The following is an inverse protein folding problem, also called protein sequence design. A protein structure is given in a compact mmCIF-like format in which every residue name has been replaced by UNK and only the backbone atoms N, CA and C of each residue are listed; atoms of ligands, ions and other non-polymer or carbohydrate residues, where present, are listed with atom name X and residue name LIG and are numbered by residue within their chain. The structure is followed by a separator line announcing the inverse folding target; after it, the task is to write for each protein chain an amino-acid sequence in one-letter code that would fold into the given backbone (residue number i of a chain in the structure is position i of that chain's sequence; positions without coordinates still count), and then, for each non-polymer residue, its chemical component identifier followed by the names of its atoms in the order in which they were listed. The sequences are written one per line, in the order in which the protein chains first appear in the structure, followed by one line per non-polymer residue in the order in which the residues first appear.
data_IF_137814317020
#
_entry.id   IF_137814317020
#
_cell.length_a   1.000
_cell.length_b   1.000
_cell.length_c   1.000
_cell.angle_alpha   90.00
_cell.angle_beta   90.00
_cell.angle_gamma   90.00
#
_symmetry.space_group_name_H-M   'P 1'
#
loop_
_entity.id
_entity.type
_entity.pdbx_description
1 polymer ?
#
# COMPACT_ATOMS: atom_id res chain seq x y z
N UNK A 1 -17.01 -13.01 9.71
CA UNK A 1 -16.29 -12.48 8.83
C UNK A 1 -16.68 -10.92 10.00
N UNK A 2 -15.84 -9.95 9.67
CA UNK A 2 -15.63 -8.88 10.86
C UNK A 2 -15.09 -7.52 9.85
N UNK A 3 -15.89 -6.63 10.36
CA UNK A 3 -15.76 -5.30 9.54
C UNK A 3 -14.42 -4.35 9.68
N UNK A 4 -13.57 -4.19 8.76
CA UNK A 4 -12.39 -3.21 10.20
C UNK A 4 -12.51 -1.81 9.80
N UNK A 5 -12.92 -1.61 8.28
CA UNK A 5 -12.61 0.04 8.34
C UNK A 5 -13.52 0.05 6.47
N UNK A 6 -13.12 1.47 6.60
CA UNK A 6 -13.80 1.85 5.16
C UNK A 6 -12.83 3.04 4.82
N UNK A 7 -12.79 2.32 3.21
CA UNK A 7 -12.27 3.53 2.30
C UNK A 7 -12.81 4.68 1.64
N UNK A 8 -12.38 5.27 1.53
CA UNK A 8 -13.29 6.29 0.89
C UNK A 8 -13.01 6.21 -0.80
N UNK A 9 -13.68 6.12 -1.52
CA UNK A 9 -14.10 6.02 -3.25
C UNK A 9 -13.31 7.22 -3.72
N UNK A 10 -12.97 7.36 -5.05
CA UNK A 10 -12.73 8.58 -5.59
C UNK A 10 -14.20 9.04 -6.50
N UNK A 11 -15.77 8.43 -6.77
CA UNK A 11 -17.24 8.46 -6.40
C UNK A 11 -17.48 9.14 -4.86
N UNK A 12 -18.12 10.29 -4.62
CA UNK A 12 -17.67 11.04 -3.27
C UNK A 12 -19.34 10.12 -2.96
N UNK A 13 -20.11 9.67 -3.44
CA UNK A 13 -21.69 8.45 -2.95
C UNK A 13 -21.13 7.12 -3.00
N UNK A 14 -19.49 6.71 -3.41
CA UNK A 14 -19.14 5.60 -3.24
C UNK A 14 -18.29 5.24 -2.17
N UNK A 15 -17.94 3.56 -1.21
CA UNK A 15 -16.94 3.52 -0.44
C UNK A 15 -16.72 2.43 -0.99
N UNK A 16 -15.57 2.37 -0.13
CA UNK A 16 -14.99 0.50 0.17
C UNK A 16 -14.71 0.15 1.32
N UNK A 17 -15.54 -1.12 1.62
CA UNK A 17 -15.33 -1.76 2.78
C UNK A 17 -14.32 -2.39 3.32
N UNK A 18 -13.78 -2.89 3.77
CA UNK A 18 -12.48 -3.56 3.81
C UNK A 18 -13.09 -4.59 5.14
N UNK A 19 -12.83 -6.29 4.97
CA UNK A 19 -13.79 -6.89 5.82
C UNK A 19 -12.38 -8.02 6.01
N UNK A 20 -12.28 -8.68 7.72
CA UNK A 20 -11.49 -9.61 7.66
C UNK A 20 -12.83 -11.22 7.61
N UNK A 21 -12.06 -12.28 7.32
CA UNK A 21 -13.12 -13.06 6.90
C UNK A 21 -11.94 -15.01 7.62
N UNK A 22 -12.42 -16.11 7.25
CA UNK A 22 -11.66 -17.12 7.67
C UNK A 22 -11.41 -17.83 6.63
N UNK A 23 -10.55 -18.12 6.21
CA UNK A 23 -9.87 -18.24 4.47
C UNK A 23 -10.98 -19.39 4.02
N UNK A 24 -11.36 -20.31 4.66
CA UNK A 24 -12.94 -21.12 3.31
C UNK A 24 -13.82 -19.74 3.19
N UNK A 25 -14.18 -18.45 3.81
CA UNK A 25 -15.17 -17.70 3.17
C UNK A 25 -14.48 -17.38 2.19
N UNK A 26 -13.17 -16.51 2.54
CA UNK A 26 -12.71 -15.44 1.85
C UNK A 26 -12.34 -16.46 0.36
N UNK A 27 -11.89 -17.52 0.21
CA UNK A 27 -12.16 -18.20 -1.22
C UNK A 27 -13.25 -18.49 -1.98
N UNK A 28 -14.13 -18.25 -1.61
CA UNK A 28 -15.87 -18.59 -1.64
C UNK A 28 -16.05 -17.61 -2.84
N UNK A 29 -15.68 -16.23 -1.22
CA UNK A 29 -16.01 -15.33 -1.80
C UNK A 29 -15.31 -14.14 -3.14
N UNK A 30 -13.64 -14.69 -3.07
CA UNK A 30 -12.92 -14.40 -4.60
C UNK A 30 -13.30 -15.05 -5.27
N UNK A 31 -13.61 -15.58 -6.01
CA UNK A 31 -14.10 -17.03 -6.82
C UNK A 31 -15.31 -16.44 -7.50
N UNK A 32 -16.40 -15.70 -6.54
CA UNK A 32 -17.73 -15.42 -7.26
C UNK A 32 -16.87 -13.54 -7.41
N UNK A 33 -16.27 -13.71 -7.41
CA UNK A 33 -15.77 -12.05 -7.77
C UNK A 33 -16.93 -10.60 -7.30
N UNK A 34 -18.17 -10.89 -7.10
CA UNK A 34 -19.26 -10.17 -7.27
C UNK A 34 -20.25 -10.84 -6.21
N UNK A 35 -21.11 -10.31 -5.52
CA UNK A 35 -21.88 -10.17 -4.10
C UNK A 35 -23.49 -9.14 -4.01
N UNK A 36 -24.65 -10.07 -4.39
CA UNK A 36 -25.64 -9.19 -4.52
C UNK A 36 -25.91 -8.80 -3.01
N UNK A 37 -26.00 -7.34 -2.66
CA UNK A 37 -26.71 -6.81 -1.49
C UNK A 37 -27.86 -6.29 -1.20
N UNK A 38 -28.96 -6.75 -0.89
CA UNK A 38 -30.33 -5.90 -1.41
C UNK A 38 -29.87 -5.72 -2.97
N UNK A 39 -30.42 -4.05 -3.26
CA UNK A 39 -30.89 -3.81 -4.71
C UNK A 39 -29.14 -3.42 -4.88
N UNK A 40 -27.86 -3.85 -4.19
CA UNK A 40 -26.54 -3.39 -4.99
C UNK A 40 -25.76 -4.42 -5.09
N UNK A 41 -25.02 -4.42 -6.55
CA UNK A 41 -23.99 -5.49 -6.73
C UNK A 41 -22.61 -5.07 -6.47
N UNK A 42 -22.25 -6.13 -5.46
CA UNK A 42 -20.93 -5.22 -5.05
C UNK A 42 -19.67 -6.27 -5.35
N UNK A 43 -18.93 -5.51 -6.11
CA UNK A 43 -17.80 -5.66 -6.53
C UNK A 43 -16.39 -6.60 -5.26
N UNK A 44 -16.13 -7.63 -5.28
CA UNK A 44 -15.07 -8.36 -4.35
C UNK A 44 -13.95 -8.08 -4.89
N UNK A 45 -12.95 -8.01 -4.38
CA UNK A 45 -11.54 -8.21 -4.68
C UNK A 45 -10.39 -8.36 -3.25
N UNK A 46 -9.20 -9.16 -3.26
CA UNK A 46 -8.10 -9.30 -2.42
C UNK A 46 -8.02 -7.64 -1.99
N UNK A 47 -7.90 -7.38 -0.83
CA UNK A 47 -7.05 -6.02 -0.08
C UNK A 47 -5.75 -6.46 0.29
N UNK A 48 -4.65 -6.55 -0.16
CA UNK A 48 -3.67 -6.40 0.02
C UNK A 48 -2.86 -4.55 -0.37
N UNK A 49 -2.14 -4.32 1.02
CA UNK A 49 -1.45 -2.82 1.29
C UNK A 49 -0.34 -2.49 2.03
N UNK A 50 1.14 -2.35 1.67
CA UNK A 50 1.51 -2.28 2.52
C UNK A 50 1.28 -1.03 3.31
N UNK A 51 1.15 -0.95 4.48
CA UNK A 51 1.68 0.48 5.25
C UNK A 51 3.09 0.73 4.88
N UNK A 52 2.81 2.12 4.50
CA UNK A 52 3.72 3.29 4.05
C UNK A 52 3.54 4.67 5.07
N UNK A 53 4.49 5.22 5.71
CA UNK A 53 4.47 6.47 6.50
C UNK A 53 4.47 6.90 5.70
N UNK A 54 3.11 8.11 6.28
CA UNK A 54 2.76 9.30 5.61
C UNK A 54 3.38 10.62 5.75
N UNK A 55 4.56 10.37 6.38
CA UNK A 55 5.81 11.81 6.87
C UNK A 55 6.93 11.73 6.08
N UNK A 56 7.72 10.44 6.28
CA UNK A 56 9.01 9.84 5.76
C UNK A 56 9.07 8.76 4.53
N UNK A 57 7.35 8.66 3.98
CA UNK A 57 7.61 7.64 3.03
C UNK A 57 8.25 6.27 2.83
N UNK A 58 8.62 5.59 4.17
CA UNK A 58 9.15 4.58 4.20
C UNK A 58 8.53 3.30 4.72
N UNK A 59 8.71 1.97 3.82
CA UNK A 59 7.66 0.83 4.10
C UNK A 59 7.82 0.67 5.61
N UNK A 60 7.40 0.08 6.69
CA UNK A 60 7.37 -0.71 7.81
C UNK A 60 7.12 0.55 8.84
N UNK A 61 7.78 1.42 8.84
CA UNK A 61 7.91 2.50 10.03
C UNK A 61 6.33 3.18 10.22
N UNK A 62 5.41 2.57 11.23
CA UNK A 62 4.20 3.16 11.25
C UNK A 62 4.39 4.25 12.64
N UNK A 63 5.95 4.38 13.29
CA UNK A 63 5.99 5.22 14.28
C UNK A 63 5.69 6.55 14.01
N UNK A 64 4.98 7.48 14.64
CA UNK A 64 4.48 9.02 14.04
C UNK A 64 5.54 10.12 15.19
N UNK A 65 6.61 8.98 16.00
CA UNK A 65 8.00 9.29 16.99
C UNK A 65 9.60 9.25 16.21
N UNK A 66 9.48 8.86 14.54
CA UNK A 66 10.75 9.57 14.35
C UNK A 66 10.93 11.02 14.17
N UNK A 67 12.23 11.69 14.29
CA UNK A 67 12.70 12.41 14.12
C UNK A 67 12.79 13.21 12.73
N UNK A 68 12.48 12.53 11.45
CA UNK A 68 12.34 12.58 10.55
C UNK A 68 10.98 13.79 10.09
N UNK A 69 11.95 14.87 9.19
CA UNK A 69 10.21 16.07 8.77
C UNK A 69 9.60 15.04 7.61
N UNK A 70 8.77 15.67 6.90
CA UNK A 70 7.49 15.48 6.02
C UNK A 70 8.88 15.61 5.00
N UNK A 71 8.89 13.91 4.05
CA UNK A 71 9.69 13.88 3.01
C UNK A 71 8.99 14.27 1.92
N UNK A 72 10.10 14.69 0.52
CA UNK A 72 8.73 14.46 -0.40
C UNK A 72 8.63 12.96 -1.42
N UNK A 73 7.49 12.58 -1.54
CA UNK A 73 7.83 11.41 -2.21
C UNK A 73 7.64 11.50 -3.53
N UNK A 74 8.75 12.07 -4.10
CA UNK A 74 9.17 12.17 -5.54
C UNK A 74 10.11 11.99 -5.32
N UNK A 75 11.33 12.59 -4.83
CA UNK A 75 12.78 12.95 -4.51
C UNK A 75 13.38 12.32 -3.30
N UNK A 76 12.37 11.76 -2.52
CA UNK A 76 12.68 11.43 -0.85
C UNK A 76 13.50 12.77 0.07
N UNK A 77 13.81 14.14 -0.60
CA UNK A 77 14.15 15.02 0.26
C UNK A 77 13.34 15.97 0.86
N UNK A 78 13.41 16.48 2.39
CA UNK A 78 12.71 17.55 2.92
C UNK A 78 12.79 18.61 2.83
N UNK A 79 11.79 19.47 3.45
CA UNK A 79 11.72 21.04 3.09
C UNK A 79 10.65 21.51 2.03
N UNK A 80 10.04 20.55 1.47
CA UNK A 80 9.62 20.80 0.54
C UNK A 80 7.64 19.38 0.11
N UNK A 81 6.89 20.16 -0.61
CA UNK A 81 5.88 19.19 -0.75
C UNK A 81 5.87 19.05 -2.23
N UNK A 82 5.32 17.53 -2.66
CA UNK A 82 5.11 17.00 -4.59
C UNK A 82 4.88 18.00 -4.70
N UNK A 83 3.91 18.83 -4.98
CA UNK A 83 3.52 19.99 -5.82
C UNK A 83 4.65 21.07 -6.18
N UNK A 84 5.68 21.42 -5.03
CA UNK A 84 6.72 21.98 -5.25
C UNK A 84 8.22 21.49 -5.92
N UNK A 85 7.50 19.89 -6.23
CA UNK A 85 9.32 19.35 -6.33
C UNK A 85 9.83 19.88 -7.43
N UNK A 86 11.08 20.07 -7.71
CA UNK A 86 11.60 20.55 -8.91
C UNK A 86 12.30 19.46 -9.17
N UNK A 87 13.02 18.90 -8.14
CA UNK A 87 13.69 17.21 -8.98
C UNK A 87 13.48 16.25 -9.26
N UNK A 88 14.32 15.29 -10.06
CA UNK A 88 14.14 14.29 -10.77
C UNK A 88 13.65 12.95 -9.75
N UNK A 89 12.79 12.25 -10.17
CA UNK A 89 11.94 11.51 -9.31
C UNK A 89 13.06 10.09 -8.79
N UNK A 90 13.10 9.87 -7.54
CA UNK A 90 13.64 9.05 -6.14
C UNK A 90 13.80 8.43 -5.62
N UNK A 91 13.78 6.96 -5.47
CA UNK A 91 12.74 6.32 -4.42
C UNK A 91 13.41 6.01 -3.56
N UNK A 92 13.26 6.47 -2.32
CA UNK A 92 13.92 6.41 -0.90
C UNK A 92 13.65 5.22 -0.36
N UNK A 93 12.50 3.86 -0.99
CA UNK A 93 12.47 2.88 -0.43
C UNK A 93 14.01 1.76 -1.31
N UNK A 94 13.76 2.18 -2.56
CA UNK A 94 14.54 1.13 -3.42
C UNK A 94 15.98 1.69 -3.41
N UNK A 95 16.25 2.58 -2.99
CA UNK A 95 17.69 3.19 -2.62
C UNK A 95 17.79 2.55 -0.71
N UNK A 96 17.26 2.57 -0.23
CA UNK A 96 17.22 1.55 1.16
C UNK A 96 17.78 0.49 1.07
N UNK A 97 16.99 -0.28 0.56
CA UNK A 97 17.02 -1.53 -0.18
C UNK A 97 18.20 -1.59 -0.95
N UNK A 98 18.78 -1.03 -2.16
CA UNK A 98 19.77 -1.04 -2.49
C UNK A 98 20.87 -0.94 -1.49
N UNK A 99 20.78 0.42 -1.03
CA UNK A 99 22.13 0.52 0.29
C UNK A 99 22.22 -0.59 0.99
N UNK A 100 21.35 -1.36 1.63
CA UNK A 100 21.32 -2.03 2.59
C UNK A 100 21.76 -3.93 2.32
N UNK A 101 21.02 -4.21 0.98
CA UNK A 101 20.86 -5.47 0.40
C UNK A 101 21.83 -5.78 -0.82
N UNK A 102 21.99 -4.45 -1.39
CA UNK A 102 22.55 -4.51 -2.39
C UNK A 102 21.84 -5.46 -3.62
N UNK A 103 20.85 -4.66 -3.84
CA UNK A 103 19.96 -5.51 -4.63
C UNK A 103 19.62 -4.94 -6.45
N UNK A 104 20.27 -3.60 -6.68
CA UNK A 104 20.47 -3.28 -8.30
C UNK A 104 19.31 -2.35 -8.48
N UNK A 105 18.28 -2.27 -7.44
CA UNK A 105 16.96 -1.87 -8.10
C UNK A 105 17.17 -0.44 -8.58
N UNK A 106 16.27 -0.26 -9.71
CA UNK A 106 16.07 0.95 -10.45
C UNK A 106 15.45 1.80 -9.20
N UNK A 107 15.83 3.57 -9.32
CA UNK A 107 15.23 4.51 -8.26
C UNK A 107 14.50 5.68 -9.00
N UNK A 108 14.67 6.02 -9.70
CA UNK A 108 14.23 6.40 -11.04
C UNK A 108 12.46 7.00 -11.34
N UNK A 109 12.17 6.50 -10.00
CA UNK A 109 10.38 6.64 -9.83
C UNK A 109 9.99 6.66 -8.61
N UNK A 110 8.89 7.67 -8.49
CA UNK A 110 8.27 7.91 -7.17
C UNK A 110 8.37 6.72 -5.99
N UNK A 111 7.57 7.12 -4.71
CA UNK A 111 7.43 6.14 -3.80
C UNK A 111 6.41 5.52 -3.64
N UNK A 112 5.64 6.23 -4.50
CA UNK A 112 3.84 5.89 -5.10
C UNK A 112 3.42 4.81 -5.50
N UNK A 113 4.69 4.58 -6.80
CA UNK A 113 4.26 3.88 -7.82
C UNK A 113 4.05 2.79 -7.65
N UNK A 114 3.07 1.56 -8.27
CA UNK A 114 2.88 0.62 -8.06
C UNK A 114 3.73 -0.52 -8.43
N UNK A 115 4.54 -0.44 -9.54
CA UNK A 115 5.89 -1.12 -10.05
C UNK A 115 6.99 -0.68 -9.62
N UNK A 116 6.82 -0.25 -7.97
CA UNK A 116 8.61 -0.11 -7.52
C UNK A 116 8.89 -1.63 -7.07
N UNK A 117 9.66 -1.77 -6.82
CA UNK A 117 10.71 -3.28 -6.62
C UNK A 117 10.51 -3.26 -4.90
N UNK A 118 10.43 -2.39 -4.08
CA UNK A 118 10.37 -2.18 -2.84
C UNK A 118 9.20 -2.54 -2.15
N UNK A 119 8.01 -1.84 -3.12
CA UNK A 119 6.47 -2.47 -2.73
C UNK A 119 6.13 -3.19 -3.22
N UNK A 120 7.00 -4.50 -3.95
CA UNK A 120 6.72 -5.62 -4.52
C UNK A 120 6.98 -5.96 -3.52
N UNK A 121 7.97 -6.59 -2.90
CA UNK A 121 8.56 -7.12 -1.74
C UNK A 121 7.61 -6.81 -0.47
N UNK A 122 7.12 -6.08 -0.27
CA UNK A 122 6.35 -5.52 1.09
C UNK A 122 5.04 -6.57 0.69
N UNK A 123 4.16 -6.15 -0.26
CA UNK A 123 3.04 -7.01 -0.62
C UNK A 123 3.33 -8.50 -0.58
N UNK A 124 4.64 -9.11 -0.93
CA UNK A 124 5.09 -10.46 -1.30
C UNK A 124 5.14 -11.11 0.68
N UNK A 125 5.62 -10.04 1.56
CA UNK A 125 5.78 -10.03 3.07
C UNK A 125 4.59 -10.30 3.60
N UNK A 126 4.16 -9.36 3.05
CA UNK A 126 2.07 -9.66 3.47
C UNK A 126 1.50 -10.28 3.18
N UNK A 127 1.75 -11.21 2.11
CA UNK A 127 1.03 -12.62 1.51
C UNK A 127 1.41 -13.47 2.72
N UNK A 128 2.85 -13.70 2.59
CA UNK A 128 3.42 -14.79 3.12
C UNK A 128 3.19 -14.78 5.01
N UNK A 129 2.58 -13.50 5.48
CA UNK A 129 2.63 -13.85 6.60
C UNK A 129 0.61 -13.74 6.74
N UNK A 130 0.23 -13.72 5.68
CA UNK A 130 -1.39 -13.65 5.63
C UNK A 130 -1.47 -15.20 5.85
N UNK A 131 -2.65 -16.01 6.75
CA UNK A 131 -3.29 -16.74 6.85
C UNK A 131 -4.22 -16.75 5.59
N UNK A 132 -3.83 -17.92 4.51
CA UNK A 132 -5.06 -18.33 3.29
C UNK A 132 -5.85 -19.88 3.61
N UNK A 133 -5.39 -20.22 4.93
CA UNK A 133 -5.76 -21.53 5.71
C UNK A 133 -5.71 -22.32 3.90
N UNK A 134 -3.81 -22.50 3.92
CA UNK A 134 -4.03 -23.66 2.32
C UNK A 134 -3.50 -24.77 2.95
#
# INVERSE_FOLDING_TARGET
MKVLFKLKSKNAKKCHWVLESSPKTFHTLLRKKKVFFEWHRLSLREFIRPTRCYKCNRFGDISPKGPNEETCPNCGQEGHKKTDCENEANCINCNEANFKFKLGHSVDHTATVQSCPAYNHQVEQLISKTDYGR
#
